data_IF_262584984170
#
_entry.id   IF_262584984170
#
_cell.length_a   1.000
_cell.length_b   1.000
_cell.length_c   1.000
_cell.angle_alpha   90.00
_cell.angle_beta   90.00
_cell.angle_gamma   90.00
#
_symmetry.space_group_name_H-M   'P 1'
#
loop_
_entity.id
_entity.type
_entity.pdbx_description
1 polymer ?
#
# COMPACT_ATOMS: atom_id res chain seq x y z
N UNK A 1 -3.82 -22.33 78.79
CA UNK A 1 -2.64 -22.24 79.57
C UNK A 1 -2.00 -23.33 78.85
N UNK A 2 -1.06 -23.56 77.75
CA UNK A 2 0.12 -23.84 77.59
C UNK A 2 0.80 -23.38 75.95
N UNK A 3 2.20 -23.36 76.17
CA UNK A 3 3.13 -22.44 75.25
C UNK A 3 2.85 -23.40 74.18
N UNK A 4 3.48 -22.33 73.14
CA UNK A 4 5.01 -22.55 72.71
C UNK A 4 5.61 -21.39 71.77
N UNK A 5 6.36 -20.48 72.00
CA UNK A 5 7.29 -19.57 70.96
C UNK A 5 7.75 -20.31 69.87
N UNK A 6 7.37 -19.57 68.92
CA UNK A 6 8.30 -18.87 67.87
C UNK A 6 8.99 -20.30 66.96
N UNK A 7 8.91 -20.19 65.87
CA UNK A 7 9.92 -19.99 64.74
C UNK A 7 9.60 -19.96 63.24
N UNK A 8 10.12 -19.55 61.96
CA UNK A 8 9.81 -19.05 60.87
C UNK A 8 8.31 -19.50 59.88
N UNK A 9 8.59 -18.69 58.84
CA UNK A 9 8.30 -18.32 58.06
C UNK A 9 6.99 -17.69 57.22
N UNK A 10 7.11 -17.19 56.40
CA UNK A 10 6.10 -16.91 54.89
C UNK A 10 5.18 -15.72 55.91
N UNK A 11 5.60 -14.51 54.85
CA UNK A 11 4.13 -13.03 54.75
C UNK A 11 2.52 -13.40 54.83
N UNK A 12 2.29 -13.34 56.02
CA UNK A 12 0.93 -12.57 55.42
C UNK A 12 0.26 -11.63 56.21
N UNK A 13 0.13 -10.48 54.99
CA UNK A 13 -0.30 -9.32 55.44
C UNK A 13 -2.11 -10.24 55.13
N UNK A 14 -2.99 -9.28 56.10
CA UNK A 14 -4.17 -9.81 56.75
C UNK A 14 -5.15 -9.47 55.04
N UNK A 15 -6.07 -10.32 54.83
CA UNK A 15 -6.82 -10.41 53.37
C UNK A 15 -7.95 -8.75 53.53
N UNK A 16 -7.73 -8.25 54.18
CA UNK A 16 -8.59 -6.72 54.57
C UNK A 16 -8.01 -5.12 54.30
N UNK A 17 -6.69 -5.98 53.53
CA UNK A 17 -5.96 -4.49 52.77
C UNK A 17 -6.20 -4.41 51.61
N UNK A 18 -6.23 -5.66 50.77
CA UNK A 18 -6.19 -5.65 49.35
C UNK A 18 -7.20 -5.13 48.50
N UNK A 19 -8.44 -4.14 48.88
CA UNK A 19 -10.00 -4.33 48.52
C UNK A 19 -10.22 -2.55 48.32
N UNK A 20 -8.94 -1.94 48.00
CA UNK A 20 -9.30 -1.01 47.23
C UNK A 20 -9.88 -0.23 45.65
N UNK A 21 -10.28 0.19 44.98
CA UNK A 21 -10.81 0.45 43.86
C UNK A 21 -9.52 0.14 42.69
N UNK A 22 -9.36 -0.85 42.30
CA UNK A 22 -9.43 -1.40 41.34
C UNK A 22 -9.97 -0.58 39.91
N UNK A 23 -9.43 0.42 39.60
CA UNK A 23 -9.16 1.18 37.97
C UNK A 23 -7.87 1.34 37.35
N UNK A 24 -7.96 0.63 36.56
CA UNK A 24 -6.51 0.58 35.65
C UNK A 24 -5.38 -0.27 36.07
N UNK A 25 -5.24 -1.72 36.46
CA UNK A 25 -4.29 -2.54 35.71
C UNK A 25 -3.04 -2.89 35.63
N UNK A 26 -2.18 -2.09 36.58
CA UNK A 26 -1.23 -1.52 36.30
C UNK A 26 -0.60 -1.37 38.25
N UNK A 27 0.78 -1.95 38.92
CA UNK A 27 1.06 -1.65 40.01
C UNK A 27 1.88 -0.67 40.37
N UNK A 28 1.46 0.65 40.19
CA UNK A 28 1.93 1.76 40.57
C UNK A 28 1.76 2.52 42.39
N UNK A 29 2.72 2.37 42.63
CA UNK A 29 3.02 2.57 44.20
C UNK A 29 2.88 4.16 43.69
N UNK A 30 2.08 4.95 44.57
CA UNK A 30 1.74 6.76 43.86
C UNK A 30 2.92 7.05 45.07
N UNK A 31 3.16 8.11 44.95
CA UNK A 31 4.07 9.26 45.71
C UNK A 31 3.24 9.07 47.02
N UNK A 32 1.95 9.12 47.35
CA UNK A 32 1.32 9.11 48.47
C UNK A 32 1.75 7.63 49.52
N UNK A 33 1.56 6.71 48.40
CA UNK A 33 1.56 5.79 49.45
C UNK A 33 3.44 5.39 49.92
N UNK A 34 4.00 6.05 49.05
CA UNK A 34 5.60 5.91 49.64
C UNK A 34 5.75 7.22 50.61
N UNK A 35 5.53 8.09 50.60
CA UNK A 35 5.14 9.19 51.82
C UNK A 35 4.54 8.28 52.62
N UNK A 36 3.27 7.84 52.88
CA UNK A 36 3.00 7.21 54.42
C UNK A 36 3.98 5.90 54.22
N UNK A 37 4.73 5.10 53.91
CA UNK A 37 5.44 4.29 54.38
C UNK A 37 6.97 5.50 55.01
N UNK A 38 7.40 5.95 54.26
CA UNK A 38 8.49 6.98 54.78
C UNK A 38 7.97 7.49 56.07
N UNK A 39 6.62 8.12 56.20
CA UNK A 39 6.38 8.82 57.46
C UNK A 39 6.02 7.90 58.74
N UNK A 40 5.62 6.51 58.16
CA UNK A 40 5.54 5.10 59.48
C UNK A 40 7.03 5.34 59.68
N UNK A 41 8.05 5.17 59.20
CA UNK A 41 9.37 4.67 59.27
C UNK A 41 9.98 5.62 60.33
N UNK A 42 9.64 7.00 59.88
CA UNK A 42 10.03 8.15 61.01
C UNK A 42 9.46 8.38 61.85
N UNK A 43 8.19 8.22 62.39
CA UNK A 43 7.23 8.36 63.38
C UNK A 43 8.01 7.12 64.49
N UNK A 44 9.06 6.27 64.47
CA UNK A 44 9.27 5.90 65.47
C UNK A 44 10.49 5.96 66.08
N UNK A 45 11.31 7.68 65.87
CA UNK A 45 12.25 8.20 66.17
C UNK A 45 12.29 9.23 67.19
N UNK A 46 11.09 9.58 67.40
CA UNK A 46 10.26 11.12 67.60
C UNK A 46 9.64 10.94 69.33
N UNK A 47 9.97 10.51 70.46
CA UNK A 47 8.89 10.72 71.28
C UNK A 47 9.32 11.76 72.47
N UNK A 48 7.82 12.71 72.44
CA UNK A 48 8.26 13.67 73.65
C UNK A 48 6.67 13.66 74.14
N UNK A 49 6.55 13.01 75.22
CA UNK A 49 5.57 13.26 76.18
C UNK A 49 5.30 14.73 76.93
N UNK A 50 3.99 15.64 76.45
CA UNK A 50 3.61 16.41 77.16
C UNK A 50 2.34 16.17 77.66
N UNK A 51 2.37 16.11 79.04
CA UNK A 51 1.42 16.29 80.31
C UNK A 51 1.19 17.18 80.96
N UNK A 52 0.10 18.32 80.49
CA UNK A 52 -0.29 19.44 81.62
C UNK A 52 -0.53 19.54 82.90
N UNK A 53 0.35 20.09 83.51
CA UNK A 53 -0.07 20.26 84.58
C UNK A 53 -1.03 21.14 85.36
N UNK A 54 -2.29 20.82 85.41
CA UNK A 54 -3.20 21.29 85.76
C UNK A 54 -4.23 19.98 86.67
N UNK A 55 -4.22 21.02 88.00
CA UNK A 55 -5.20 19.84 88.75
C UNK A 55 -4.68 19.22 90.09
N UNK A 56 -3.56 19.00 90.84
CA UNK A 56 -3.16 18.23 91.95
C UNK A 56 -4.37 19.03 92.91
N UNK A 57 -5.24 17.82 93.38
CA UNK A 57 -5.55 17.81 94.52
C UNK A 57 -6.40 19.25 95.33
N UNK A 58 -7.48 18.70 95.05
CA UNK A 58 -8.35 19.19 96.18
C UNK A 58 -8.59 18.25 97.19
N UNK A 59 -7.92 18.70 98.53
CA UNK A 59 -8.10 18.62 99.39
C UNK A 59 -9.06 16.73 100.10
N UNK A 60 -8.14 16.39 100.89
CA UNK A 60 -8.05 15.46 102.17
C UNK A 60 -6.87 14.93 103.23
N UNK A 61 -6.20 15.46 104.20
CA UNK A 61 -5.62 15.05 104.91
C UNK A 61 -4.03 15.50 105.33
N UNK A 62 -3.94 16.17 106.35
CA UNK A 62 -3.12 16.90 106.73
C UNK A 62 -2.16 16.00 107.46
N UNK A 63 -0.92 15.92 106.99
CA UNK A 63 0.23 14.93 107.91
C UNK A 63 1.64 15.63 107.44
N UNK A 64 2.69 16.45 107.68
CA UNK A 64 3.79 17.14 107.35
C UNK A 64 5.14 16.25 107.36
N UNK A 65 5.66 16.65 106.08
CA UNK A 65 6.98 15.94 106.20
C UNK A 65 7.77 16.26 105.19
N UNK A 66 8.89 17.36 105.97
CA UNK A 66 9.98 17.98 104.44
C UNK A 66 10.96 17.14 103.46
N UNK A 67 11.48 17.38 102.66
CA UNK A 67 12.10 16.56 101.47
C UNK A 67 13.73 16.57 102.55
N UNK A 68 14.28 15.17 102.41
CA UNK A 68 15.79 14.99 102.42
C UNK A 68 16.84 15.38 101.11
N UNK A 69 17.83 14.60 101.59
CA UNK A 69 19.08 15.08 100.89
C UNK A 69 19.24 13.63 99.43
N UNK A 70 18.21 12.93 99.87
CA UNK A 70 18.31 11.46 98.79
C UNK A 70 17.79 11.66 98.13
N UNK A 71 16.66 12.78 97.39
CA UNK A 71 15.98 13.33 96.12
C UNK A 71 16.65 13.75 95.51
N UNK A 72 18.18 14.88 95.82
CA UNK A 72 18.90 14.89 94.86
C UNK A 72 19.75 13.90 94.11
N UNK A 73 20.09 13.00 94.63
CA UNK A 73 21.55 12.02 94.45
C UNK A 73 20.43 10.99 93.28
N UNK A 74 19.00 10.88 93.13
CA UNK A 74 18.37 10.48 92.12
C UNK A 74 18.25 10.97 90.58
N UNK A 75 18.23 12.09 90.50
CA UNK A 75 18.32 13.44 89.51
C UNK A 75 19.55 12.87 88.77
N UNK A 76 20.69 12.47 89.38
CA UNK A 76 22.50 12.00 88.66
C UNK A 76 22.75 11.09 88.29
N UNK A 77 21.45 9.70 88.72
CA UNK A 77 21.38 8.76 87.65
C UNK A 77 20.75 8.36 86.57
N UNK A 78 19.94 9.07 86.38
CA UNK A 78 19.25 9.40 84.83
C UNK A 78 20.21 9.68 83.90
N UNK A 79 21.33 10.33 83.90
CA UNK A 79 22.28 10.59 83.16
C UNK A 79 23.01 10.09 82.30
N UNK A 80 23.06 8.20 83.22
CA UNK A 80 23.81 7.59 83.08
C UNK A 80 23.06 6.25 81.76
N UNK A 81 21.73 6.00 81.43
CA UNK A 81 21.26 5.23 80.63
C UNK A 81 21.16 5.61 79.29
N UNK A 82 21.95 7.15 78.74
CA UNK A 82 21.90 7.64 77.53
C UNK A 82 23.15 6.78 76.48
N UNK A 83 23.36 5.17 76.59
CA UNK A 83 25.05 4.91 76.36
C UNK A 83 24.02 3.66 76.18
N UNK A 84 23.14 3.52 74.85
CA UNK A 84 22.90 2.21 74.53
C UNK A 84 22.42 2.24 72.44
N UNK A 85 22.72 3.41 72.22
CA UNK A 85 22.22 3.39 70.68
C UNK A 85 23.31 2.73 69.82
N UNK A 86 24.45 2.68 70.07
CA UNK A 86 25.85 2.17 69.05
C UNK A 86 26.14 0.52 69.41
N UNK A 87 25.10 -0.44 69.82
CA UNK A 87 24.95 -1.47 69.44
C UNK A 87 24.27 -2.13 68.69
N UNK A 88 22.88 -1.30 68.21
CA UNK A 88 21.80 -1.22 67.34
C UNK A 88 22.48 -0.86 65.70
N UNK A 89 23.25 -0.41 65.45
CA UNK A 89 24.30 0.70 64.18
C UNK A 89 24.65 -1.07 63.54
N UNK A 90 25.52 -1.62 64.22
CA UNK A 90 25.80 -2.99 63.52
C UNK A 90 25.31 -3.56 62.66
N UNK A 91 24.04 -4.19 63.56
CA UNK A 91 23.26 -5.31 62.56
C UNK A 91 22.21 -4.35 61.46
N UNK A 92 22.71 -2.87 60.74
CA UNK A 92 21.69 -2.69 59.56
C UNK A 92 22.95 -2.60 58.52
N UNK A 93 24.44 -2.53 58.95
CA UNK A 93 25.20 -2.36 57.79
C UNK A 93 25.37 -3.76 56.99
N UNK A 94 24.46 -4.64 57.00
CA UNK A 94 25.07 -6.19 56.36
C UNK A 94 24.07 -6.29 55.63
N UNK A 95 23.09 -5.78 55.18
CA UNK A 95 21.73 -5.40 54.60
C UNK A 95 22.36 -4.32 53.01
N UNK A 96 23.20 -4.08 52.95
CA UNK A 96 23.73 -3.04 52.20
C UNK A 96 24.66 -3.31 51.37
N UNK A 97 24.66 -4.92 50.75
CA UNK A 97 25.82 -5.25 50.28
C UNK A 97 25.23 -5.78 49.04
N UNK A 98 24.09 -5.46 48.67
CA UNK A 98 23.42 -6.83 47.59
C UNK A 98 23.02 -5.70 46.56
N UNK A 99 24.15 -5.07 45.79
CA UNK A 99 23.66 -3.97 44.23
C UNK A 99 22.64 -4.90 43.03
N UNK A 100 22.59 -6.19 43.30
CA UNK A 100 21.20 -7.05 42.56
C UNK A 100 19.79 -6.80 42.57
N UNK A 101 19.55 -6.15 44.10
CA UNK A 101 18.46 -6.66 44.08
C UNK A 101 17.78 -5.02 44.70
N UNK A 102 18.43 -3.71 44.95
CA UNK A 102 17.77 -2.59 44.34
C UNK A 102 17.86 -1.93 42.72
N UNK A 103 16.51 -1.72 42.71
CA UNK A 103 16.79 -0.78 41.36
C UNK A 103 16.25 0.79 42.22
N UNK A 104 17.26 1.28 41.48
CA UNK A 104 17.62 2.52 42.22
C UNK A 104 16.78 3.50 41.64
N UNK A 105 16.21 4.99 42.09
CA UNK A 105 15.29 5.87 41.66
C UNK A 105 15.58 5.63 40.39
N UNK A 106 17.04 5.78 39.56
CA UNK A 106 17.33 6.84 38.36
C UNK A 106 16.89 5.57 37.43
N UNK A 107 16.94 4.35 37.97
CA UNK A 107 16.72 3.10 36.80
C UNK A 107 15.03 3.04 37.08
N UNK A 108 14.57 3.34 37.66
CA UNK A 108 13.05 3.03 37.85
C UNK A 108 12.87 4.40 37.02
N UNK A 109 13.53 5.12 36.98
CA UNK A 109 13.03 6.62 36.08
C UNK A 109 12.75 5.68 34.61
N UNK A 110 14.25 5.73 34.24
CA UNK A 110 14.82 5.29 32.94
C UNK A 110 13.71 4.21 32.18
N UNK A 111 13.44 3.45 33.24
CA UNK A 111 12.35 2.37 32.85
C UNK A 111 10.77 2.43 32.26
N UNK A 112 10.47 3.23 33.40
CA UNK A 112 9.17 3.63 33.34
C UNK A 112 8.98 5.09 32.42
N UNK A 113 9.91 5.93 31.83
CA UNK A 113 10.27 6.67 31.11
C UNK A 113 9.95 6.00 29.63
N UNK A 114 11.15 4.68 29.15
CA UNK A 114 11.05 3.84 28.17
C UNK A 114 9.30 3.49 27.69
N UNK A 115 8.54 3.24 28.67
CA UNK A 115 7.15 2.50 28.14
C UNK A 115 6.32 3.96 27.81
N UNK A 116 6.13 4.45 28.82
CA UNK A 116 4.91 5.92 28.43
C UNK A 116 5.60 6.54 26.84
N UNK A 117 6.99 6.56 26.30
CA UNK A 117 7.12 6.67 25.24
C UNK A 117 6.59 6.45 23.88
N UNK A 118 6.21 4.85 24.57
CA UNK A 118 5.38 3.67 23.32
C UNK A 118 4.43 4.06 22.92
N UNK A 119 3.56 4.15 23.78
CA UNK A 119 2.14 4.78 23.65
C UNK A 119 1.13 6.11 24.29
N UNK A 120 0.61 6.67 23.65
CA UNK A 120 0.16 7.33 23.75
C UNK A 120 -1.04 7.26 24.76
N UNK A 121 -2.00 7.94 25.67
CA UNK A 121 -2.77 8.19 26.54
C UNK A 121 -4.21 7.48 25.60
N UNK A 122 -4.64 7.42 24.79
CA UNK A 122 -5.69 6.85 23.83
C UNK A 122 -4.74 5.11 23.18
N UNK A 123 -3.91 5.02 23.61
CA UNK A 123 -3.21 3.49 22.63
C UNK A 123 -2.78 3.63 21.71
N UNK A 124 -2.30 4.76 21.69
CA UNK A 124 -1.22 5.04 20.16
C UNK A 124 0.00 4.77 19.83
N UNK A 125 0.75 3.88 19.13
CA UNK A 125 2.02 4.31 19.56
C UNK A 125 2.58 5.21 18.43
N UNK A 126 3.47 6.49 18.45
CA UNK A 126 4.48 7.05 17.96
C UNK A 126 5.65 6.83 17.55
N UNK A 127 5.65 6.28 16.21
CA UNK A 127 6.96 6.04 16.00
C UNK A 127 8.06 6.98 15.30
N UNK A 128 9.35 6.97 15.94
CA UNK A 128 10.35 8.13 15.24
C UNK A 128 10.99 7.53 13.98
N UNK A 129 10.56 7.26 13.13
CA UNK A 129 10.82 6.59 11.92
C UNK A 129 10.28 6.86 10.37
N UNK A 130 11.16 6.26 9.24
CA UNK A 130 9.55 6.41 8.68
C UNK A 130 9.02 5.10 8.15
N UNK A 131 8.15 5.34 8.90
CA UNK A 131 6.93 3.67 8.56
C UNK A 131 6.21 3.93 6.93
N UNK A 132 6.82 2.71 6.52
CA UNK A 132 6.36 2.88 4.94
C UNK A 132 5.10 2.01 5.31
N UNK A 133 4.10 2.71 5.20
CA UNK A 133 3.30 2.31 5.38
C UNK A 133 2.39 2.77 3.38
N UNK A 134 2.35 1.35 3.20
CA UNK A 134 1.80 1.17 1.73
C UNK A 134 0.00 1.49 2.21
N UNK A 135 -0.23 2.73 1.48
CA UNK A 135 -1.68 2.79 1.24
C UNK A 135 -2.57 1.74 0.73
N UNK A 136 -2.22 0.61 1.00
CA UNK A 136 -3.19 -0.72 0.44
C UNK A 136 -3.92 -1.56 1.59
N UNK A 137 -4.91 -1.53 1.16
CA UNK A 137 -5.41 -2.43 2.39
C UNK A 137 -4.89 -4.12 2.21
N UNK A 138 -4.11 -3.75 3.07
CA UNK A 138 -3.55 -5.41 3.48
C UNK A 138 -4.84 -6.40 3.48
N UNK A 139 -4.64 -7.39 2.67
CA UNK A 139 -6.25 -8.46 2.96
C UNK A 139 -5.71 -9.32 2.70
N UNK A 140 -5.20 -10.52 3.79
CA UNK A 140 -4.47 -11.52 4.03
C UNK A 140 -5.28 -12.37 3.57
N UNK A 141 -5.13 -13.08 2.43
CA UNK A 141 -5.88 -14.27 1.57
C UNK A 141 -5.88 -15.44 2.43
N UNK A 142 -4.86 -15.70 3.24
CA UNK A 142 -5.15 -16.85 4.41
C UNK A 142 -5.52 -16.55 5.34
N UNK A 143 -6.20 -17.77 6.23
CA UNK A 143 -7.11 -17.29 7.61
C UNK A 143 -8.75 -16.51 7.00
N UNK A 144 -9.30 -16.64 8.41
CA UNK A 144 -10.61 -16.00 8.69
C UNK A 144 -10.03 -14.57 9.14
N UNK A 145 -11.10 -13.97 8.57
CA UNK A 145 -10.96 -12.06 8.88
C UNK A 145 -10.75 -11.92 9.86
N UNK A 146 -9.66 -11.76 10.56
CA UNK A 146 -8.69 -11.15 11.95
C UNK A 146 -9.96 -10.85 13.11
N UNK A 147 -10.37 -9.58 12.10
CA UNK A 147 -11.43 -8.51 13.14
C UNK A 147 -12.43 -8.62 11.74
N UNK A 148 -14.36 -8.42 12.47
CA UNK A 148 -15.50 -8.13 12.09
C UNK A 148 -14.93 -7.05 10.90
N UNK A 149 -14.29 -6.05 11.13
CA UNK A 149 -13.81 -4.89 10.29
C UNK A 149 -13.35 -5.50 9.10
N UNK A 150 -12.42 -6.38 9.09
CA UNK A 150 -11.73 -7.36 8.32
C UNK A 150 -12.47 -8.26 7.18
N UNK A 151 -13.32 -8.76 7.62
CA UNK A 151 -14.26 -9.77 7.39
C UNK A 151 -14.84 -8.65 6.02
N UNK A 152 -15.72 -7.52 6.99
CA UNK A 152 -16.97 -6.62 6.23
C UNK A 152 -16.18 -5.89 4.76
N UNK A 153 -14.71 -5.80 5.14
CA UNK A 153 -13.81 -5.34 4.32
C UNK A 153 -14.19 -6.15 3.04
N UNK A 154 -13.67 -7.52 3.37
CA UNK A 154 -13.61 -8.79 2.16
C UNK A 154 -14.46 -8.78 1.62
N UNK A 155 -15.84 -8.99 2.16
CA UNK A 155 -17.50 -9.22 1.68
C UNK A 155 -17.60 -7.56 0.94
N UNK A 156 -17.27 -6.51 1.21
CA UNK A 156 -17.56 -5.43 0.45
C UNK A 156 -16.42 -5.28 -0.65
N UNK A 157 -14.96 -5.85 -1.03
CA UNK A 157 -14.45 -6.29 -1.91
C UNK A 157 -14.82 -7.20 -2.70
N UNK A 158 -15.54 -8.31 -2.33
CA UNK A 158 -16.15 -9.10 -2.97
C UNK A 158 -17.26 -8.46 -4.16
N UNK A 159 -18.45 -8.06 -3.12
CA UNK A 159 -19.15 -7.27 -3.97
C UNK A 159 -18.66 -6.31 -4.81
N UNK A 160 -18.02 -5.49 -4.50
CA UNK A 160 -17.67 -4.79 -5.51
C UNK A 160 -16.70 -5.01 -7.32
N UNK A 161 -16.10 -6.17 -6.97
CA UNK A 161 -15.92 -7.33 -7.61
C UNK A 161 -16.77 -7.22 -9.00
N UNK A 162 -17.73 -7.98 -8.15
CA UNK A 162 -19.10 -8.35 -8.76
C UNK A 162 -19.75 -7.18 -9.74
N UNK A 163 -19.84 -6.45 -9.16
CA UNK A 163 -20.05 -5.23 -9.43
C UNK A 163 -19.42 -4.61 -10.63
N UNK A 164 -18.27 -4.50 -10.50
CA UNK A 164 -16.97 -4.01 -11.39
C UNK A 164 -17.04 -5.11 -12.75
N UNK A 165 -16.98 -6.56 -12.38
CA UNK A 165 -17.24 -7.62 -13.78
C UNK A 165 -18.96 -7.00 -14.47
N UNK A 166 -19.95 -6.96 -13.63
CA UNK A 166 -21.02 -6.37 -14.62
C UNK A 166 -20.87 -5.39 -15.19
N UNK A 167 -19.74 -3.99 -14.69
CA UNK A 167 -19.71 -3.29 -15.77
C UNK A 167 -18.55 -3.18 -16.71
N UNK A 168 -18.02 -4.30 -16.93
CA UNK A 168 -17.30 -4.91 -18.01
C UNK A 168 -17.37 -5.68 -19.24
N UNK A 169 -17.98 -5.44 -19.90
CA UNK A 169 -18.92 -5.98 -20.97
C UNK A 169 -17.42 -6.58 -21.89
N UNK A 170 -17.91 -7.87 -22.20
CA UNK A 170 -16.77 -8.42 -23.14
C UNK A 170 -17.28 -7.88 -24.56
N UNK A 171 -16.14 -7.83 -25.64
CA UNK A 171 -16.28 -8.03 -26.97
C UNK A 171 -15.90 -9.55 -27.56
N UNK A 172 -16.38 -9.60 -28.95
CA UNK A 172 -15.97 -11.12 -30.00
C UNK A 172 -15.54 -10.37 -31.18
N UNK A 173 -14.60 -11.08 -31.14
CA UNK A 173 -13.66 -11.40 -32.83
C UNK A 173 -14.90 -11.68 -33.95
N UNK A 174 -15.15 -10.23 -34.93
CA UNK A 174 -15.99 -10.64 -35.30
C UNK A 174 -15.64 -11.08 -37.20
N UNK A 175 -14.94 -10.16 -37.93
CA UNK A 175 -14.16 -10.18 -39.19
C UNK A 175 -12.58 -9.44 -39.00
N UNK A 176 -12.30 -9.93 -40.15
CA UNK A 176 -10.98 -9.22 -40.38
C UNK A 176 -10.73 -9.12 -41.67
N UNK A 177 -9.68 -8.34 -41.93
CA UNK A 177 -9.26 -8.33 -43.62
C UNK A 177 -7.42 -8.27 -43.18
N UNK A 178 -6.95 -8.94 -44.36
CA UNK A 178 -5.28 -8.96 -44.70
C UNK A 178 -4.97 -8.04 -45.72
N UNK A 179 -3.42 -7.62 -45.39
CA UNK A 179 -2.68 -7.10 -46.51
C UNK A 179 -1.20 -7.37 -46.53
N UNK A 180 -1.41 -7.73 -47.60
CA UNK A 180 0.22 -8.60 -47.97
C UNK A 180 -0.43 -9.99 -48.14
N UNK A 181 0.70 -11.15 -49.03
CA UNK A 181 0.05 -12.47 -49.51
C UNK A 181 0.63 -13.02 -48.40
N UNK A 182 1.05 -12.68 -47.25
CA UNK A 182 2.19 -13.66 -46.22
C UNK A 182 1.17 -13.70 -45.28
N UNK A 183 0.44 -12.34 -44.69
CA UNK A 183 -0.54 -12.61 -44.11
C UNK A 183 -1.65 -13.98 -43.81
N UNK A 184 -2.12 -14.25 -43.12
CA UNK A 184 -3.18 -15.16 -42.60
C UNK A 184 -3.77 -15.30 -40.98
N UNK A 185 -4.91 -15.69 -41.31
CA UNK A 185 -5.86 -15.52 -39.54
C UNK A 185 -6.63 -17.01 -39.89
N UNK A 186 -6.18 -17.94 -38.53
CA UNK A 186 -6.89 -18.69 -38.05
C UNK A 186 -7.68 -18.43 -36.82
N UNK A 187 -8.84 -19.20 -36.93
CA UNK A 187 -9.52 -19.03 -35.63
C UNK A 187 -9.68 -20.32 -34.62
N UNK A 188 -9.23 -20.86 -33.70
CA UNK A 188 -9.04 -21.88 -32.93
C UNK A 188 -10.22 -21.98 -32.14
N UNK A 189 -11.02 -20.67 -31.78
CA UNK A 189 -11.70 -20.18 -31.13
C UNK A 189 -12.63 -19.18 -32.08
N UNK A 190 -13.81 -19.25 -32.76
CA UNK A 190 -14.39 -18.42 -33.51
C UNK A 190 -14.77 -17.39 -32.55
N UNK A 191 -15.02 -16.31 -32.54
CA UNK A 191 -15.55 -15.08 -32.09
C UNK A 191 -14.66 -14.60 -30.59
N UNK A 192 -13.65 -15.85 -29.98
CA UNK A 192 -13.07 -15.42 -28.96
C UNK A 192 -11.65 -15.69 -28.73
N UNK A 193 -11.02 -16.31 -29.83
CA UNK A 193 -9.65 -16.29 -30.11
C UNK A 193 -9.04 -16.75 -31.08
N UNK A 194 -8.09 -16.07 -31.93
CA UNK A 194 -7.80 -16.43 -33.29
C UNK A 194 -6.55 -15.74 -33.44
N UNK A 195 -5.24 -16.67 -33.90
CA UNK A 195 -3.82 -16.69 -34.09
C UNK A 195 -3.83 -15.62 -35.16
N UNK A 196 -3.26 -14.77 -35.54
CA UNK A 196 -2.70 -14.05 -36.88
C UNK A 196 -1.22 -14.41 -36.68
N UNK A 197 -1.59 -15.16 -38.56
CA UNK A 197 0.02 -15.52 -39.01
C UNK A 197 0.85 -14.43 -39.72
N UNK A 198 2.04 -14.63 -40.11
CA UNK A 198 2.60 -13.86 -41.16
C UNK A 198 3.50 -15.18 -41.53
N UNK A 199 3.49 -15.43 -42.84
CA UNK A 199 4.42 -17.12 -43.35
C UNK A 199 5.79 -16.47 -43.74
N UNK A 200 5.98 -15.12 -43.79
CA UNK A 200 7.55 -14.85 -44.04
C UNK A 200 8.46 -15.32 -43.29
N UNK A 201 9.76 -15.76 -43.71
CA UNK A 201 10.66 -16.11 -42.95
C UNK A 201 11.41 -14.59 -42.09
N UNK A 202 11.60 -14.74 -40.76
CA UNK A 202 12.21 -13.84 -39.37
C UNK A 202 13.78 -13.39 -40.25
N UNK A 203 14.08 -14.32 -41.07
CA UNK A 203 15.42 -14.08 -41.75
C UNK A 203 15.66 -12.66 -42.97
N UNK A 204 14.01 -12.77 -43.37
CA UNK A 204 13.62 -12.26 -44.68
C UNK A 204 12.40 -11.40 -44.23
N UNK A 205 12.17 -10.62 -43.21
CA UNK A 205 10.95 -10.43 -43.37
C UNK A 205 10.15 -9.75 -44.15
N UNK A 206 8.53 -9.94 -44.17
CA UNK A 206 8.02 -8.97 -45.45
C UNK A 206 7.00 -8.38 -45.03
N UNK A 207 6.48 -7.27 -45.20
CA UNK A 207 5.48 -6.41 -44.14
C UNK A 207 4.18 -7.15 -44.20
N UNK A 208 3.46 -7.30 -43.47
CA UNK A 208 1.69 -7.81 -43.60
C UNK A 208 1.05 -7.00 -42.39
N UNK A 209 -0.26 -6.49 -42.36
CA UNK A 209 -1.09 -6.27 -41.79
C UNK A 209 -2.37 -6.92 -41.39
N UNK A 210 -2.51 -7.46 -40.80
CA UNK A 210 -3.90 -7.79 -40.59
C UNK A 210 -4.94 -7.11 -39.58
N UNK A 211 -5.94 -6.61 -40.03
CA UNK A 211 -7.14 -5.43 -38.96
C UNK A 211 -8.03 -6.69 -38.62
N UNK A 212 -8.20 -6.30 -37.48
CA UNK A 212 -9.20 -7.74 -36.87
C UNK A 212 -10.23 -6.18 -36.36
N UNK A 213 -11.24 -6.58 -36.51
CA UNK A 213 -12.69 -6.12 -36.26
C UNK A 213 -13.42 -6.79 -34.71
N UNK A 214 -13.91 -5.55 -33.86
CA UNK A 214 -14.79 -6.22 -32.55
C UNK A 214 -16.28 -6.34 -32.81
N UNK A 215 -16.79 -7.06 -32.67
CA UNK A 215 -18.11 -6.63 -31.92
C UNK A 215 -18.86 -6.34 -30.84
N UNK A 216 -18.99 -5.20 -30.25
CA UNK A 216 -19.21 -5.31 -28.95
C UNK A 216 -20.97 -4.75 -28.18
N UNK A 217 -21.63 -5.94 -28.37
CA UNK A 217 -22.64 -5.39 -28.74
C UNK A 217 -23.50 -5.48 -27.21
N UNK A 218 -22.49 -5.28 -26.34
CA UNK A 218 -23.26 -4.79 -24.72
C UNK A 218 -22.39 -3.63 -24.16
N UNK A 219 -21.87 -2.93 -25.32
CA UNK A 219 -21.35 -1.55 -24.79
C UNK A 219 -22.48 -0.38 -24.66
N UNK A 220 -23.09 0.00 -24.20
CA UNK A 220 -24.12 1.24 -23.90
C UNK A 220 -23.91 2.27 -25.11
N UNK A 221 -25.05 2.05 -26.25
CA UNK A 221 -24.98 2.94 -28.30
C UNK A 221 -25.43 4.09 -27.44
N UNK A 222 -26.06 4.56 -26.35
CA UNK A 222 -26.83 5.85 -26.06
C UNK A 222 -26.53 6.38 -24.86
N UNK A 223 -25.95 7.87 -24.81
CA UNK A 223 -25.28 8.73 -23.99
C UNK A 223 -24.39 8.41 -22.92
N UNK A 224 -23.30 8.81 -23.08
CA UNK A 224 -22.06 8.90 -22.55
C UNK A 224 -21.81 7.41 -22.08
N UNK A 225 -20.63 6.07 -22.44
CA UNK A 225 -20.61 4.99 -22.32
C UNK A 225 -20.24 4.53 -21.04
N UNK A 226 -19.72 5.88 -20.27
CA UNK A 226 -19.02 5.88 -18.74
C UNK A 226 -17.50 4.50 -19.42
N UNK A 227 -17.09 4.78 -20.62
CA UNK A 227 -16.00 3.76 -20.72
C UNK A 227 -14.57 4.55 -20.26
N UNK A 228 -13.85 3.38 -19.69
CA UNK A 228 -12.50 3.95 -18.61
C UNK A 228 -11.64 3.00 -19.54
N UNK A 229 -11.59 1.78 -20.40
CA UNK A 229 -10.48 1.14 -20.41
C UNK A 229 -10.90 0.38 -21.45
N UNK A 230 -10.11 -1.08 -21.61
CA UNK A 230 -10.12 -2.26 -22.20
C UNK A 230 -8.92 -2.89 -21.02
N UNK A 231 -9.18 -4.15 -21.45
CA UNK A 231 -8.35 -5.22 -21.43
C UNK A 231 -8.03 -6.14 -22.83
N UNK A 232 -7.01 -6.33 -23.40
CA UNK A 232 -6.70 -7.44 -24.93
C UNK A 232 -5.82 -8.45 -24.37
N UNK A 233 -6.85 -9.43 -24.08
CA UNK A 233 -5.76 -10.45 -24.30
C UNK A 233 -5.22 -11.04 -25.50
N UNK A 234 -3.72 -11.11 -25.70
CA UNK A 234 -2.70 -10.98 -26.33
C UNK A 234 -1.53 -11.62 -25.90
N UNK A 235 -0.81 -12.63 -27.24
CA UNK A 235 0.66 -13.18 -26.73
C UNK A 235 1.04 -12.72 -28.20
N UNK A 236 1.95 -12.04 -27.64
CA UNK A 236 3.29 -10.90 -28.92
C UNK A 236 3.96 -11.77 -29.26
N UNK A 237 4.12 -13.05 -29.96
CA UNK A 237 5.18 -14.04 -30.26
C UNK A 237 5.16 -15.33 -29.57
N UNK A 238 6.14 -16.11 -30.40
CA UNK A 238 6.88 -17.15 -29.99
C UNK A 238 8.35 -16.96 -29.31
N UNK A 239 8.59 -17.78 -28.53
CA UNK A 239 10.01 -17.50 -27.97
C UNK A 239 11.05 -17.90 -29.03
N UNK A 240 12.23 -16.50 -28.92
CA UNK A 240 13.23 -16.79 -30.01
C UNK A 240 12.92 -16.25 -31.40
N UNK A 241 12.01 -15.66 -31.59
CA UNK A 241 11.57 -14.58 -32.50
C UNK A 241 11.68 -13.74 -32.87
N UNK A 242 12.50 -12.49 -33.80
CA UNK A 242 13.48 -11.62 -33.67
C UNK A 242 12.57 -10.56 -34.52
N UNK A 243 11.12 -10.37 -34.96
CA UNK A 243 10.54 -9.79 -35.87
C UNK A 243 9.99 -8.76 -34.78
N UNK A 244 10.23 -7.38 -35.16
CA UNK A 244 9.58 -6.41 -34.55
C UNK A 244 8.04 -6.50 -34.77
N UNK A 245 6.99 -6.34 -34.03
CA UNK A 245 5.47 -6.20 -34.19
C UNK A 245 5.18 -4.61 -33.80
N UNK A 246 3.78 -4.92 -34.76
CA UNK A 246 3.07 -3.58 -34.21
C UNK A 246 1.59 -3.85 -33.66
N UNK A 247 0.92 -3.08 -32.96
CA UNK A 247 -0.25 -3.16 -32.28
C UNK A 247 -1.09 -1.66 -32.31
N UNK A 248 -2.02 -1.49 -33.58
CA UNK A 248 -2.16 0.16 -33.32
C UNK A 248 -4.25 0.05 -33.61
N UNK A 249 -4.24 0.78 -32.66
CA UNK A 249 -5.45 1.35 -32.23
C UNK A 249 -5.79 2.88 -31.98
N UNK A 250 -7.27 2.82 -31.63
CA UNK A 250 -7.62 4.54 -31.29
C UNK A 250 -8.72 4.06 -30.49
N UNK A 251 -9.09 5.19 -29.83
CA UNK A 251 -9.96 5.17 -28.81
C UNK A 251 -10.91 6.88 -28.89
N UNK A 252 -11.45 6.76 -28.55
CA UNK A 252 -12.54 8.04 -28.86
C UNK A 252 -13.31 8.10 -30.24
N UNK A 253 -14.14 9.21 -30.39
CA UNK A 253 -14.65 9.12 -31.54
C UNK A 253 -13.50 9.54 -33.13
N UNK A 254 -13.13 8.76 -33.64
CA UNK A 254 -12.69 8.99 -35.10
C UNK A 254 -13.26 8.42 -36.23
N UNK A 255 -13.19 9.02 -37.12
CA UNK A 255 -13.85 8.72 -38.45
C UNK A 255 -12.63 8.08 -39.67
N UNK A 256 -12.76 6.80 -39.97
CA UNK A 256 -11.89 5.95 -40.25
C UNK A 256 -11.54 6.63 -42.02
N UNK A 257 -13.01 7.38 -42.64
CA UNK A 257 -12.89 7.37 -44.07
C UNK A 257 -12.33 8.75 -44.35
N UNK A 258 -12.23 9.32 -42.90
CA UNK A 258 -10.75 10.97 -42.70
C UNK A 258 -9.25 10.23 -42.21
N UNK A 259 -9.52 9.22 -42.33
CA UNK A 259 -7.83 8.72 -42.11
C UNK A 259 -7.54 8.11 -43.33
N UNK A 260 -5.95 7.79 -43.47
CA UNK A 260 -5.01 6.73 -44.05
C UNK A 260 -4.62 6.00 -43.71
N UNK A 261 -4.77 4.73 -44.10
CA UNK A 261 -4.67 3.29 -43.44
C UNK A 261 -3.31 2.31 -44.06
N UNK A 262 -2.11 2.50 -43.72
CA UNK A 262 -1.44 2.64 -44.16
C UNK A 262 -0.48 1.20 -44.04
N UNK A 263 -1.34 0.16 -44.91
CA UNK A 263 -1.21 -1.27 -44.66
C UNK A 263 -0.08 -1.91 -45.42
N UNK A 264 0.62 -3.03 -44.17
CA UNK A 264 1.75 -3.55 -45.14
C UNK A 264 2.91 -2.87 -45.52
N UNK A 265 2.98 -1.88 -44.30
CA UNK A 265 3.99 -0.85 -44.97
C UNK A 265 5.09 -1.08 -43.50
N UNK A 266 6.39 0.13 -43.57
CA UNK A 266 7.24 -0.24 -42.85
C UNK A 266 6.39 0.01 -41.43
N UNK A 267 7.37 -1.04 -40.54
CA UNK A 267 7.04 -1.12 -38.83
C UNK A 267 6.81 0.39 -37.98
N UNK A 268 7.51 1.02 -38.55
CA UNK A 268 7.81 2.37 -38.18
C UNK A 268 6.78 3.74 -38.70
N UNK A 269 5.84 3.03 -39.79
CA UNK A 269 5.13 3.97 -40.56
C UNK A 269 3.72 3.61 -39.34
N UNK A 270 2.63 4.59 -39.33
CA UNK A 270 1.79 4.69 -38.48
C UNK A 270 0.68 4.01 -39.17
N UNK A 271 -0.15 3.20 -38.83
CA UNK A 271 -0.57 2.22 -39.65
C UNK A 271 -2.40 2.82 -39.61
N UNK A 272 -2.68 3.67 -38.42
CA UNK A 272 -3.41 4.52 -39.15
C UNK A 272 -3.50 6.11 -38.86
N UNK A 273 -3.40 7.10 -39.82
CA UNK A 273 -3.13 8.20 -39.62
C UNK A 273 -4.17 8.96 -40.11
N UNK A 274 -4.34 10.04 -39.61
CA UNK A 274 -5.54 11.30 -39.61
C UNK A 274 -4.82 11.51 -41.58
N UNK A 275 -5.63 12.01 -41.88
CA UNK A 275 -5.71 13.05 -43.54
C UNK A 275 -5.54 13.89 -43.02
N UNK A 276 -4.83 15.05 -44.02
CA UNK A 276 -4.38 16.50 -44.00
C UNK A 276 -5.33 16.84 -44.08
N UNK A 277 -5.49 18.25 -43.00
CA UNK A 277 -6.46 18.86 -42.81
C UNK A 277 -7.86 18.32 -42.03
N UNK A 278 -7.43 17.05 -41.30
CA UNK A 278 -8.95 16.33 -40.81
C UNK A 278 -8.20 16.91 -39.12
N UNK A 279 -9.59 16.66 -38.16
CA UNK A 279 -8.80 16.62 -36.92
C UNK A 279 -9.87 15.83 -35.40
N UNK A 280 -9.39 15.18 -34.88
CA UNK A 280 -10.17 14.61 -34.26
C UNK A 280 -9.59 15.04 -32.22
N UNK A 281 -10.71 16.11 -31.92
CA UNK A 281 -10.23 15.97 -30.86
C UNK A 281 -10.69 15.58 -29.53
N UNK A 282 -11.47 14.30 -29.69
CA UNK A 282 -11.99 13.35 -28.63
C UNK A 282 -11.12 11.99 -29.29
N UNK A 283 -10.40 12.15 -30.01
CA UNK A 283 -10.06 10.51 -30.56
C UNK A 283 -8.43 10.66 -30.01
N UNK A 284 -7.61 9.51 -29.82
CA UNK A 284 -6.42 8.79 -29.47
C UNK A 284 -6.23 7.76 -30.44
N UNK A 285 -4.89 7.95 -31.22
CA UNK A 285 -4.03 7.10 -31.69
C UNK A 285 -3.57 6.74 -31.63
N UNK A 286 -3.15 5.25 -31.34
CA UNK A 286 -2.00 4.38 -30.67
C UNK A 286 -1.18 3.38 -31.35
N UNK A 287 0.13 3.11 -31.97
CA UNK A 287 1.13 2.44 -31.96
C UNK A 287 1.26 2.39 -30.73
N UNK A 288 1.63 0.74 -30.95
CA UNK A 288 2.62 0.24 -29.82
C UNK A 288 3.19 -0.79 -30.71
N UNK A 289 4.97 -0.16 -30.71
CA UNK A 289 5.83 -1.46 -31.31
C UNK A 289 6.51 -2.19 -30.17
N UNK A 290 6.81 -3.50 -30.30
CA UNK A 290 7.67 -4.47 -29.73
C UNK A 290 8.39 -4.45 -30.66
N UNK A 291 9.76 -3.61 -30.38
CA UNK A 291 11.07 -4.99 -30.50
C UNK A 291 11.32 -6.09 -29.93
N UNK A 292 11.63 -7.32 -30.72
CA UNK A 292 11.66 -8.18 -29.84
C UNK A 292 13.07 -8.73 -30.33
N UNK A 293 14.34 -7.49 -30.45
CA UNK A 293 15.59 -7.80 -29.94
C UNK A 293 15.49 -7.02 -28.77
N UNK A 294 16.49 -7.09 -28.05
CA UNK A 294 17.18 -7.12 -26.78
C UNK A 294 18.16 -5.58 -27.22
N UNK A 295 17.81 -4.61 -27.04
CA UNK A 295 18.81 -3.36 -27.14
C UNK A 295 19.43 -3.78 -25.77
N UNK A 296 20.67 -3.64 -26.29
CA UNK A 296 21.97 -3.17 -25.33
C UNK A 296 22.59 -1.86 -25.26
N UNK A 297 22.11 -0.89 -25.44
CA UNK A 297 22.18 0.38 -25.11
C UNK A 297 20.90 1.11 -24.60
N UNK A 298 20.34 0.40 -24.03
CA UNK A 298 19.49 0.56 -22.78
C UNK A 298 19.79 0.34 -21.93
N UNK A 299 19.53 1.26 -20.50
CA UNK A 299 19.95 0.36 -19.06
C UNK A 299 18.52 1.07 -18.23
N UNK A 300 17.43 -0.26 -17.90
CA UNK A 300 18.19 -1.72 -17.66
C UNK A 300 18.65 -2.02 -19.42
N UNK A 301 19.23 -2.89 -19.76
CA UNK A 301 18.94 -3.95 -21.07
C UNK A 301 18.36 -4.62 -20.85
N UNK A 302 17.32 -4.67 -22.32
CA UNK A 302 16.12 -5.36 -21.90
C UNK A 302 15.47 -5.42 -23.62
N UNK A 303 14.11 -5.78 -23.76
CA UNK A 303 12.99 -5.43 -24.55
C UNK A 303 12.50 -4.64 -25.05
N UNK A 304 13.18 -3.37 -25.72
CA UNK A 304 12.18 -2.22 -26.10
C UNK A 304 11.12 -2.45 -26.79
N UNK A 305 10.00 -1.16 -25.92
CA UNK A 305 8.44 -1.37 -26.63
C UNK A 305 8.44 0.71 -26.89
N UNK A 306 8.00 0.86 -27.93
CA UNK A 306 8.10 2.02 -28.10
C UNK A 306 6.37 2.56 -28.55
N UNK A 307 5.80 3.12 -27.34
CA UNK A 307 4.65 3.52 -27.99
C UNK A 307 3.98 5.08 -27.70
N UNK A 308 3.46 4.91 -29.39
CA UNK A 308 3.03 6.24 -29.84
C UNK A 308 1.52 6.60 -29.72
N UNK A 309 1.40 7.95 -29.09
CA UNK A 309 0.08 8.74 -29.01
C UNK A 309 -0.17 9.60 -30.06
N UNK A 310 -1.13 9.50 -30.30
CA UNK A 310 -1.22 10.91 -31.63
C UNK A 310 -2.27 11.51 -30.80
N UNK A 311 -2.26 12.61 -30.33
CA UNK A 311 -3.38 13.34 -29.99
C UNK A 311 -3.74 14.99 -30.61
N UNK A 312 -4.64 15.60 -31.14
CA UNK A 312 -5.20 16.85 -32.09
C UNK A 312 -5.07 17.53 -30.69
N UNK A 313 -4.20 18.41 -30.89
CA UNK A 313 -4.25 20.05 -30.58
C UNK A 313 -5.36 20.93 -31.49
N UNK A 314 -6.62 20.87 -30.18
CA UNK A 314 -7.38 21.90 -31.00
C UNK A 314 -7.09 23.15 -31.07
N UNK A 315 -6.48 24.41 -30.38
CA UNK A 315 -5.67 25.56 -30.13
C UNK A 315 -5.18 25.61 -31.27
N UNK A 316 -3.83 25.03 -31.52
CA UNK A 316 -3.05 24.77 -32.60
C UNK A 316 -3.31 24.36 -33.73
N UNK A 317 -4.54 23.76 -33.67
CA UNK A 317 -5.19 23.07 -35.12
C UNK A 317 -4.20 21.75 -36.03
N UNK A 318 -3.17 21.46 -34.64
CA UNK A 318 -2.06 20.15 -35.01
C UNK A 318 -2.31 18.46 -34.63
N UNK A 319 -1.57 18.00 -34.82
CA UNK A 319 -1.27 16.70 -34.43
C UNK A 319 0.16 16.72 -33.41
N UNK A 320 -0.13 16.19 -31.77
CA UNK A 320 1.11 16.06 -31.46
C UNK A 320 1.26 14.43 -31.12
N UNK A 321 2.27 14.25 -31.78
CA UNK A 321 2.82 12.74 -31.36
C UNK A 321 4.13 12.79 -30.53
N UNK A 322 3.26 12.07 -28.86
CA UNK A 322 3.50 11.70 -27.65
C UNK A 322 3.99 10.53 -27.90
N UNK A 323 5.79 10.34 -27.50
CA UNK A 323 6.76 8.89 -28.12
C UNK A 323 6.77 8.19 -26.62
N UNK A 324 6.92 7.36 -26.41
CA UNK A 324 7.73 6.63 -24.96
C UNK A 324 7.96 5.58 -25.69
N UNK A 325 9.36 5.46 -24.62
CA UNK A 325 10.30 4.36 -24.50
C UNK A 325 10.63 3.85 -23.47
N UNK A 326 9.93 2.48 -23.46
CA UNK A 326 9.94 1.66 -22.37
C UNK A 326 10.52 0.37 -22.15
N UNK A 327 11.51 -0.31 -21.24
CA UNK A 327 12.64 -1.61 -21.07
C UNK A 327 11.86 -2.63 -20.67
N UNK A 328 11.64 -3.40 -21.18
CA UNK A 328 11.35 -5.01 -20.22
C UNK A 328 12.78 -5.56 -20.13
N UNK A 329 13.21 -5.57 -19.23
CA UNK A 329 14.48 -5.96 -18.67
C UNK A 329 14.64 -7.37 -18.71
N UNK A 330 13.92 -8.41 -18.80
CA UNK A 330 13.91 -10.03 -18.07
C UNK A 330 14.10 -10.54 -19.55
N UNK A 331 14.33 -11.68 -19.70
CA UNK A 331 14.28 -12.67 -20.63
C UNK A 331 12.98 -13.56 -20.28
N UNK A 332 12.90 -13.66 -18.75
CA UNK A 332 11.52 -14.56 -18.31
C UNK A 332 10.25 -13.82 -18.65
N UNK A 333 10.57 -12.08 -18.58
CA UNK A 333 9.59 -11.58 -19.34
C UNK A 333 9.45 -10.66 -20.45
N UNK A 334 9.93 -11.37 -21.65
CA UNK A 334 10.05 -11.13 -23.20
C UNK A 334 8.61 -10.69 -23.19
N UNK A 335 8.22 -9.98 -24.57
CA UNK A 335 7.25 -9.99 -24.65
C UNK A 335 6.18 -10.62 -24.98
N UNK A 336 6.68 -11.87 -25.59
CA UNK A 336 5.73 -13.54 -25.52
C UNK A 336 5.75 -13.87 -25.08
N UNK A 337 5.80 -13.23 -23.55
CA UNK A 337 5.45 -14.01 -22.04
C UNK A 337 4.23 -13.44 -21.48
N UNK A 338 3.95 -12.52 -22.70
CA UNK A 338 2.88 -11.59 -22.14
C UNK A 338 0.85 -12.05 -21.85
N UNK A 339 0.22 -11.94 -21.27
CA UNK A 339 -0.98 -12.19 -21.11
C UNK A 339 -2.02 -11.55 -21.80
N UNK A 340 -1.59 -10.26 -21.48
CA UNK A 340 -2.48 -9.22 -22.14
C UNK A 340 -2.23 -7.60 -22.58
N UNK A 341 -2.47 -6.53 -23.07
CA UNK A 341 -2.21 -5.52 -23.12
C UNK A 341 -3.78 -4.19 -22.73
N UNK A 342 -3.39 -3.55 -21.42
CA UNK A 342 -4.29 -2.65 -20.90
C UNK A 342 -4.17 -1.57 -21.16
N UNK A 343 -5.42 -0.37 -21.49
CA UNK A 343 -5.23 0.72 -21.84
C UNK A 343 -6.84 1.27 -20.58
N UNK A 344 -6.07 2.01 -19.42
CA UNK A 344 -7.12 2.41 -18.38
C UNK A 344 -6.65 4.28 -18.31
N UNK A 345 -8.06 4.67 -18.38
CA UNK A 345 -7.94 6.41 -17.95
C UNK A 345 -8.54 6.55 -16.32
N UNK A 346 -8.30 7.09 -15.74
CA UNK A 346 -8.66 7.51 -14.21
C UNK A 346 -9.95 8.19 -14.10
N UNK A 347 -10.31 9.44 -15.13
CA UNK A 347 -12.31 9.45 -15.14
C UNK A 347 -12.10 9.82 -17.11
N UNK A 348 -13.07 10.40 -16.96
CA UNK A 348 -13.44 10.86 -18.12
C UNK A 348 -13.22 12.11 -19.08
N UNK A 349 -12.00 13.24 -17.83
CA UNK A 349 -11.55 13.90 -18.48
C UNK A 349 -10.38 14.06 -19.32
N UNK A 350 -9.90 14.76 -20.17
CA UNK A 350 -9.15 14.35 -20.79
C UNK A 350 -7.30 15.11 -19.78
N UNK A 351 -7.95 15.94 -19.35
CA UNK A 351 -7.30 16.70 -18.08
C UNK A 351 -6.55 15.62 -17.29
N UNK A 352 -7.20 13.95 -17.48
CA UNK A 352 -6.57 13.32 -16.25
C UNK A 352 -5.93 12.58 -16.65
N UNK A 353 -4.72 11.13 -16.12
CA UNK A 353 -4.07 10.64 -16.85
C UNK A 353 -4.58 9.45 -16.99
N UNK A 354 -3.95 8.50 -18.61
CA UNK A 354 -4.30 7.30 -18.10
C UNK A 354 -3.03 6.76 -18.25
N UNK A 355 -2.72 5.18 -18.70
CA UNK A 355 -1.65 4.67 -19.12
C UNK A 355 -1.73 3.28 -19.44
N UNK A 356 -0.46 2.60 -19.93
CA UNK A 356 -0.89 1.83 -20.55
C UNK A 356 -0.15 0.18 -20.24
N UNK A 357 -0.83 -0.32 -19.74
CA UNK A 357 -0.07 -1.70 -19.24
C UNK A 357 0.24 -2.80 -19.84
N UNK A 358 1.04 -4.22 -19.25
CA UNK A 358 1.28 -5.23 -20.10
C UNK A 358 0.88 -6.34 -18.73
N UNK A 359 0.11 -7.20 -18.62
CA UNK A 359 0.49 -8.52 -18.16
C UNK A 359 1.66 -9.55 -18.63
N UNK A 360 2.07 -10.34 -17.63
CA UNK A 360 3.11 -10.58 -17.95
C UNK A 360 3.03 -12.01 -17.10
N UNK A 361 3.14 -13.15 -17.84
CA UNK A 361 2.93 -14.46 -16.91
C UNK A 361 4.50 -15.22 -17.02
N UNK A 362 5.39 -14.33 -16.99
CA UNK A 362 7.18 -14.25 -16.92
C UNK A 362 7.27 -15.15 -16.18
N UNK A 363 8.57 -16.07 -16.00
CA UNK A 363 9.13 -16.34 -15.09
C UNK A 363 9.88 -15.18 -13.93
N UNK A 364 9.01 -14.01 -13.85
CA UNK A 364 10.26 -13.35 -12.56
C UNK A 364 8.72 -12.49 -11.60
N UNK A 365 9.20 -11.66 -10.81
CA UNK A 365 8.30 -10.98 -10.02
C UNK A 365 7.36 -10.33 -10.68
N UNK A 366 7.92 -9.49 -11.89
CA UNK A 366 7.15 -8.49 -12.17
C UNK A 366 5.95 -8.62 -13.04
N UNK A 367 4.30 -8.95 -12.64
CA UNK A 367 3.37 -9.05 -13.10
C UNK A 367 2.78 -8.59 -14.05
N UNK A 368 2.77 -7.03 -13.83
CA UNK A 368 2.13 -5.86 -14.48
C UNK A 368 2.99 -4.56 -14.65
N UNK A 369 3.47 -4.33 -16.04
CA UNK A 369 4.44 -3.70 -16.64
C UNK A 369 3.56 -2.49 -17.09
N UNK A 370 3.91 -1.28 -16.52
CA UNK A 370 3.69 -0.16 -17.30
C UNK A 370 4.62 0.58 -17.87
N UNK A 371 4.33 0.50 -19.72
CA UNK A 371 4.99 0.86 -20.56
C UNK A 371 5.03 2.12 -20.94
N UNK A 372 3.50 3.15 -20.65
CA UNK A 372 3.25 4.11 -21.45
C UNK A 372 2.57 5.33 -19.76
N UNK A 373 2.87 6.31 -20.17
CA UNK A 373 2.35 7.20 -19.39
C UNK A 373 1.20 7.85 -20.53
N UNK A 374 -0.20 7.62 -20.55
CA UNK A 374 -0.93 8.15 -22.14
C UNK A 374 -1.85 9.50 -21.27
N UNK A 375 -2.35 9.96 -22.28
CA UNK A 375 -3.80 10.81 -22.30
C UNK A 375 -5.10 10.04 -22.40
N UNK A 376 -5.92 10.64 -21.15
CA UNK A 376 -7.32 10.29 -20.86
C UNK A 376 -8.09 11.06 -22.41
N UNK A 377 -8.98 10.02 -23.24
CA UNK A 377 -10.12 10.99 -23.62
C UNK A 377 -11.03 11.11 -23.01
N UNK A 378 -11.79 12.36 -23.49
CA UNK A 378 -13.33 12.30 -22.69
C UNK A 378 -14.33 11.62 -23.29
N UNK A 379 -15.03 11.04 -22.62
CA UNK A 379 -16.32 10.49 -23.23
C UNK A 379 -17.39 11.30 -24.53
N UNK A 380 -17.44 10.93 -25.39
CA UNK A 380 -18.51 11.71 -26.24
C UNK A 380 -19.57 10.48 -26.69
N UNK A 381 -21.01 11.44 -27.10
CA UNK A 381 -21.99 10.66 -28.14
C UNK A 381 -21.44 9.65 -28.98
N UNK A 382 -22.35 8.30 -28.53
CA UNK A 382 -22.03 7.53 -30.12
C UNK A 382 -20.88 6.93 -29.63
N UNK A 383 -19.60 6.58 -28.75
CA UNK A 383 -18.56 6.08 -28.57
C UNK A 383 -18.80 4.77 -27.80
N UNK A 384 -18.39 3.75 -28.16
CA UNK A 384 -18.42 2.51 -28.08
C UNK A 384 -17.70 1.59 -27.41
N UNK A 385 -16.31 2.44 -27.17
CA UNK A 385 -15.08 1.80 -27.19
C UNK A 385 -14.40 1.34 -28.87
N UNK A 386 -13.43 0.58 -28.43
CA UNK A 386 -12.88 0.34 -29.34
C UNK A 386 -13.80 -0.82 -30.80
N UNK A 387 -13.54 -0.92 -32.01
CA UNK A 387 -14.09 -1.82 -32.90
C UNK A 387 -13.19 -2.60 -33.70
N UNK A 388 -12.12 -2.19 -33.83
CA UNK A 388 -11.16 -2.58 -34.74
C UNK A 388 -9.22 -2.32 -33.99
N UNK A 389 -8.63 -3.45 -34.38
CA UNK A 389 -7.22 -3.42 -34.11
C UNK A 389 -6.37 -3.85 -35.41
N UNK A 390 -5.19 -3.69 -35.98
CA UNK A 390 -4.29 -3.82 -36.72
C UNK A 390 -2.82 -4.13 -35.86
N UNK A 391 -2.77 -5.87 -36.72
CA UNK A 391 -1.67 -6.17 -36.43
C UNK A 391 -0.39 -6.15 -37.49
N UNK A 392 0.55 -4.98 -37.57
CA UNK A 392 1.30 -5.22 -38.55
C UNK A 392 2.85 -6.16 -37.66
N UNK A 393 3.12 -6.93 -38.76
CA UNK A 393 4.13 -7.85 -38.85
C UNK A 393 4.99 -7.78 -39.65
N UNK A 394 6.44 -7.96 -39.83
CA UNK A 394 7.53 -9.09 -41.07
C UNK A 394 7.61 -10.33 -41.01
N UNK A 395 7.06 -11.37 -40.10
CA UNK A 395 6.95 -12.44 -39.70
C UNK A 395 6.07 -13.19 -38.67
N UNK A 396 6.46 -14.06 -38.30
CA UNK A 396 6.06 -14.65 -37.19
C UNK A 396 4.03 -14.84 -37.08
N UNK A 397 4.03 -15.08 -35.15
CA UNK A 397 2.90 -15.00 -35.07
C UNK A 397 2.51 -14.22 -33.74
N UNK A 398 1.48 -14.05 -33.27
CA UNK A 398 0.37 -13.50 -32.55
C UNK A 398 -1.13 -14.37 -31.99
N UNK A 399 -1.64 -14.48 -30.77
CA UNK A 399 -2.68 -14.59 -30.42
C UNK A 399 -3.55 -13.57 -30.10
N UNK A 400 -4.55 -13.52 -30.44
CA UNK A 400 -5.70 -12.04 -30.40
C UNK A 400 -6.83 -12.62 -29.88
N UNK A 401 -7.28 -12.40 -28.38
CA UNK A 401 -8.21 -12.65 -27.79
C UNK A 401 -9.18 -11.37 -27.98
N UNK A 402 -10.92 -11.63 -27.49
CA UNK A 402 -11.92 -11.01 -27.62
C UNK A 402 -11.39 -10.21 -26.30
N UNK A 403 -11.49 -8.75 -26.87
CA UNK A 403 -11.24 -7.62 -25.69
C UNK A 403 -12.55 -7.81 -24.61
N UNK A 404 -12.21 -7.03 -23.26
CA UNK A 404 -12.79 -6.55 -22.34
C UNK A 404 -12.85 -5.06 -22.11
N UNK A 405 -14.05 -4.47 -22.53
CA UNK A 405 -14.08 -3.08 -21.76
C UNK A 405 -14.57 -3.04 -20.45
N UNK A 406 -13.84 -1.95 -20.05
CA UNK A 406 -14.05 -1.46 -18.44
C UNK A 406 -14.67 -0.26 -18.66
N UNK A 407 -16.34 -0.35 -17.84
CA UNK A 407 -16.81 0.65 -18.18
C UNK A 407 -16.81 1.14 -16.58
N UNK A 408 -16.98 1.94 -15.75
CA UNK A 408 -17.48 2.97 -14.43
C UNK A 408 -18.68 3.50 -14.22
N UNK A 409 -19.32 3.34 -13.41
CA UNK A 409 -20.61 3.91 -13.18
C UNK A 409 -20.56 5.36 -12.68
N UNK A 410 -20.93 5.88 -13.75
CA UNK A 410 -21.51 7.54 -12.88
C UNK A 410 -20.23 8.07 -13.74
N UNK A 411 -20.69 9.47 -14.00
CA UNK A 411 -19.41 9.98 -14.94
C UNK A 411 -18.16 10.97 -14.29
N UNK A 412 -18.49 10.96 -12.65
CA UNK A 412 -17.76 11.54 -11.87
C UNK A 412 -16.51 10.56 -10.91
N UNK A 413 -17.11 9.61 -11.33
CA UNK A 413 -16.14 8.69 -10.32
C UNK A 413 -14.85 8.37 -10.58
N UNK A 414 -14.21 7.69 -9.97
CA UNK A 414 -12.73 7.79 -10.16
C UNK A 414 -12.94 6.14 -10.81
N UNK A 415 -12.05 5.92 -11.26
CA UNK A 415 -11.85 4.33 -11.90
C UNK A 415 -11.18 3.89 -11.05
N UNK A 416 -11.60 2.59 -10.54
CA UNK A 416 -10.97 1.58 -9.29
C UNK A 416 -9.85 0.96 -10.14
N UNK A 417 -9.94 0.41 -11.29
CA UNK A 417 -8.92 -0.58 -12.16
C UNK A 417 -8.05 0.61 -12.80
N UNK A 418 -7.85 1.63 -12.76
CA UNK A 418 -6.76 2.46 -13.10
C UNK A 418 -6.16 2.53 -11.51
N UNK A 419 -6.49 2.77 -10.94
CA UNK A 419 -6.12 2.89 -9.24
C UNK A 419 -5.23 1.41 -8.52
N UNK A 420 -6.06 0.60 -9.45
CA UNK A 420 -5.62 -0.67 -9.03
C UNK A 420 -4.09 -1.39 -10.04
N UNK A 421 -3.91 -0.98 -11.16
CA UNK A 421 -2.91 -1.04 -12.12
C UNK A 421 -2.40 -0.14 -11.99
N UNK A 422 -2.21 0.83 -11.21
CA UNK A 422 -1.02 1.87 -10.94
C UNK A 422 -0.77 1.34 -9.45
N UNK A 423 -1.18 0.73 -8.64
CA UNK A 423 -0.61 0.40 -7.62
C UNK A 423 0.18 -0.88 -7.64
N UNK A 424 -0.29 -2.02 -8.39
CA UNK A 424 1.11 -2.97 -8.38
C UNK A 424 2.04 -2.82 -9.76
N UNK A 425 2.11 -1.85 -10.41
CA UNK A 425 2.82 -1.49 -11.72
C UNK A 425 4.03 -1.81 -11.11
N UNK A 426 4.95 -2.06 -12.36
CA UNK A 426 6.37 -2.40 -12.09
C UNK A 426 6.11 -0.80 -13.30
N UNK A 427 7.03 0.03 -13.17
CA UNK A 427 7.49 1.09 -13.97
C UNK A 427 8.19 0.89 -15.18
N UNK A 428 8.20 0.88 -16.40
CA UNK A 428 8.69 0.54 -17.17
C UNK A 428 9.89 1.83 -18.39
N UNK A 429 9.20 2.82 -17.69
CA UNK A 429 9.09 4.18 -19.13
C UNK A 429 10.91 4.41 -18.71
N UNK A 430 11.52 4.56 -20.00
CA UNK A 430 12.58 5.14 -19.99
C UNK A 430 12.91 6.58 -19.93
N UNK A 431 12.25 7.25 -21.15
CA UNK A 431 12.07 8.32 -22.11
C UNK A 431 10.86 8.66 -22.65
N UNK A 432 10.21 9.79 -22.58
CA UNK A 432 9.41 10.15 -23.40
C UNK A 432 10.16 11.71 -24.27
N UNK A 433 9.30 11.83 -25.15
CA UNK A 433 9.61 12.63 -26.47
C UNK A 433 8.06 13.32 -26.93
N UNK A 434 7.90 14.41 -27.30
CA UNK A 434 6.74 15.02 -28.20
C UNK A 434 7.59 15.85 -28.99
N UNK A 435 6.73 15.49 -30.27
CA UNK A 435 6.97 16.53 -31.64
C UNK A 435 5.76 16.39 -32.32
N UNK A 436 5.81 17.89 -32.94
CA UNK A 436 4.84 17.99 -33.92
C UNK A 436 4.41 16.83 -35.17
N UNK A 437 3.32 16.25 -35.56
CA UNK A 437 3.20 14.95 -36.51
C UNK A 437 2.49 15.39 -37.19
N UNK A 438 3.00 15.07 -38.79
CA UNK A 438 2.98 15.87 -40.57
C UNK A 438 1.72 14.94 -40.45
N UNK A 439 0.37 14.65 -40.81
CA UNK A 439 -0.36 13.99 -41.31
C UNK A 439 0.23 13.25 -42.95
N UNK A 440 -0.42 11.91 -43.03
CA UNK A 440 0.33 11.16 -44.22
C UNK A 440 -0.95 11.85 -45.32
N UNK A 441 -0.31 12.15 -46.96
CA UNK A 441 -0.70 12.55 -47.92
C UNK A 441 -2.17 11.59 -48.33
#
# INVERSE_FOLDING_TARGET
MNKITSTDRSLAASQNELNGPMENGSPHVTAEECTAWNGQASMNIEGNLSATQDGLDEHAGNKAVYPTEEDTARAAKANTYAVDSKSAMAASNTYVGHTSIYITDEERKMWNAKQDALVNASGNMDFAGNLTARGGIDIPLDVSPITSTSGINRLLASGLSVVSEAFSPQSYLSSFKTYGDNVSVQQPVPGMCWQLFNSASPLAPVPGTVEVNYLSPFVGVNNYSGWRGFLLPVMLGTNGERTPRKLTFYVGSLSLSECVVSTAADIDTFTVSPKNGTGFPFARIFDVTFYMIKDSTLSPEGYPVRVRELIYDKESARYMLHTTVSVIPSFNTNPSCNMFISYQQANLSAANPAGLWIGSNGYDGQRLLRIADLHAVRDTFGYMGRNNIYWDCGAGMIYLGALRHIVAPGNSQPNGAYYAFKSLETRLIQSTSTEEFIPYE
#
